data_IF_385016363138
#
_entry.id   IF_385016363138
#
_cell.length_a   1.000
_cell.length_b   1.000
_cell.length_c   1.000
_cell.angle_alpha   90.00
_cell.angle_beta   90.00
_cell.angle_gamma   90.00
#
_symmetry.space_group_name_H-M   'P 1'
#
loop_
_entity.id
_entity.type
_entity.pdbx_description
1 polymer ?
#
# COMPACT_ATOMS: atom_id res chain seq x y z
N UNK A 1 24.76 1.47 -12.04
CA UNK A 1 23.32 1.73 -10.82
C UNK A 1 22.54 3.10 -11.83
N UNK A 2 21.13 3.01 -12.07
CA UNK A 2 20.53 3.65 -12.40
C UNK A 2 20.48 5.24 -11.36
N UNK A 3 20.86 6.30 -12.15
CA UNK A 3 21.06 7.76 -11.07
C UNK A 3 20.12 8.06 -10.89
N UNK A 4 19.05 8.66 -9.65
CA UNK A 4 18.05 9.26 -9.38
C UNK A 4 16.93 9.99 -10.58
N UNK A 5 18.21 10.80 -11.39
CA UNK A 5 17.10 11.29 -12.73
C UNK A 5 16.87 10.41 -13.49
N UNK A 6 17.50 9.24 -14.00
CA UNK A 6 17.00 8.06 -14.81
C UNK A 6 15.73 7.44 -14.41
N UNK A 7 15.90 7.55 -12.69
CA UNK A 7 14.59 6.79 -11.91
C UNK A 7 13.45 7.62 -12.18
N UNK A 8 13.73 8.51 -12.06
CA UNK A 8 12.68 10.40 -12.00
C UNK A 8 12.09 10.31 -13.24
N UNK A 9 13.29 10.26 -14.38
CA UNK A 9 12.74 10.22 -15.71
C UNK A 9 11.79 8.93 -16.09
N UNK A 10 11.94 7.51 -15.72
CA UNK A 10 10.88 7.03 -16.30
C UNK A 10 9.71 6.95 -15.47
N UNK A 11 9.72 7.58 -14.38
CA UNK A 11 7.84 7.32 -13.45
C UNK A 11 7.64 8.63 -14.32
N UNK A 12 8.21 9.73 -14.33
CA UNK A 12 7.71 10.88 -15.19
C UNK A 12 6.79 10.40 -16.23
N UNK A 13 7.86 9.73 -17.41
CA UNK A 13 6.91 9.36 -18.85
C UNK A 13 5.83 8.32 -18.78
N UNK A 14 5.94 7.58 -17.61
CA UNK A 14 4.90 6.70 -17.43
C UNK A 14 3.32 7.60 -16.45
N UNK A 15 3.79 8.12 -15.53
CA UNK A 15 2.90 9.01 -15.02
C UNK A 15 1.86 10.29 -15.82
N UNK A 16 2.83 10.89 -16.75
CA UNK A 16 2.47 12.04 -17.83
C UNK A 16 1.35 11.35 -18.33
N UNK A 17 1.55 9.67 -19.28
CA UNK A 17 0.83 9.49 -19.78
C UNK A 17 -0.96 9.41 -19.29
N UNK A 18 -0.51 8.70 -17.06
CA UNK A 18 -1.60 8.49 -17.09
C UNK A 18 -2.83 9.50 -16.92
N UNK A 19 -1.80 11.05 -16.36
CA UNK A 19 -2.98 11.87 -16.24
C UNK A 19 -3.37 12.24 -17.58
N UNK A 20 -2.41 12.20 -19.05
CA UNK A 20 -3.20 12.85 -20.27
C UNK A 20 -4.14 11.57 -20.26
N UNK A 21 -4.44 10.69 -19.54
CA UNK A 21 -5.74 9.46 -19.74
C UNK A 21 -6.81 9.82 -18.72
N UNK A 22 -6.53 10.80 -18.04
CA UNK A 22 -7.40 11.56 -17.25
C UNK A 22 -7.45 10.80 -15.85
N UNK A 23 -6.59 10.14 -15.36
CA UNK A 23 -6.29 9.83 -13.90
C UNK A 23 -6.24 11.27 -12.97
N UNK A 24 -7.30 11.08 -12.05
CA UNK A 24 -6.92 12.14 -10.66
C UNK A 24 -6.32 12.02 -9.32
N UNK A 25 -5.29 10.53 -9.69
CA UNK A 25 -4.96 10.41 -8.21
C UNK A 25 -3.65 9.59 -9.49
N UNK A 26 -2.63 9.51 -8.27
CA UNK A 26 -1.13 8.57 -8.78
C UNK A 26 -1.41 7.36 -7.61
N UNK A 27 -1.40 5.97 -7.65
CA UNK A 27 -0.30 4.79 -6.98
C UNK A 27 0.17 4.57 -7.23
N UNK A 28 1.55 4.69 -6.50
CA UNK A 28 2.76 4.03 -6.35
C UNK A 28 3.05 2.31 -5.83
N UNK A 29 2.20 1.43 -6.23
CA UNK A 29 2.66 0.48 -5.60
C UNK A 29 3.46 -0.54 -5.10
N UNK A 30 3.97 -1.76 -4.15
CA UNK A 30 4.76 -2.29 -4.16
C UNK A 30 6.46 -2.30 -4.10
N UNK A 31 6.55 -0.95 -3.95
CA UNK A 31 7.88 -0.62 -3.70
C UNK A 31 8.42 -1.10 -2.02
N UNK A 32 10.10 -1.35 -2.32
CA UNK A 32 11.14 -2.09 -1.29
C UNK A 32 11.64 -1.04 -1.36
N UNK A 33 12.61 0.24 -1.82
CA UNK A 33 13.45 1.07 -2.16
C UNK A 33 12.72 2.30 -1.56
N UNK A 34 12.90 2.95 -0.93
CA UNK A 34 12.39 4.53 -0.59
C UNK A 34 13.30 5.58 -1.29
N UNK A 35 14.48 5.32 -2.42
CA UNK A 35 14.90 6.01 -3.03
C UNK A 35 14.40 6.16 -4.33
N UNK A 36 13.40 4.78 -4.98
CA UNK A 36 12.58 4.66 -5.73
C UNK A 36 11.59 5.20 -5.76
N UNK A 37 10.85 4.90 -4.72
CA UNK A 37 9.18 5.47 -4.36
C UNK A 37 9.47 6.62 -4.59
N UNK A 38 10.61 7.56 -3.90
CA UNK A 38 10.61 8.82 -3.61
C UNK A 38 10.65 9.64 -4.79
N UNK A 39 11.47 8.59 -6.19
CA UNK A 39 11.71 9.61 -7.40
C UNK A 39 10.34 9.70 -7.96
N UNK A 40 9.23 8.87 -7.55
CA UNK A 40 7.81 8.38 -8.63
C UNK A 40 6.71 9.23 -7.81
N UNK A 41 7.14 9.71 -6.48
CA UNK A 41 6.13 10.69 -5.67
C UNK A 41 6.23 12.03 -6.24
N UNK A 42 8.13 12.43 -6.34
CA UNK A 42 8.50 13.44 -6.69
C UNK A 42 7.93 14.15 -8.63
N UNK A 43 8.16 12.75 -8.93
CA UNK A 43 7.53 13.22 -10.48
C UNK A 43 6.23 13.22 -11.13
N UNK A 44 5.62 12.43 -10.02
CA UNK A 44 3.89 12.53 -9.70
C UNK A 44 3.44 14.16 -9.55
N UNK A 45 3.98 14.76 -8.36
CA UNK A 45 4.04 16.22 -8.08
C UNK A 45 4.76 17.42 -8.56
N UNK A 46 5.59 16.88 -9.82
CA UNK A 46 6.25 17.77 -10.55
C UNK A 46 5.41 18.11 -11.69
N UNK A 47 4.35 17.00 -12.27
CA UNK A 47 4.06 16.81 -13.46
C UNK A 47 2.69 17.49 -13.02
N UNK A 48 2.01 17.87 -11.73
CA UNK A 48 1.07 18.40 -11.15
C UNK A 48 0.85 18.20 -9.67
N UNK A 49 1.22 19.58 -9.52
CA UNK A 49 1.41 19.68 -7.80
C UNK A 49 0.03 19.74 -6.94
N UNK A 50 -1.14 19.16 -8.02
CA UNK A 50 -2.58 19.09 -6.95
C UNK A 50 -3.36 17.57 -7.37
N UNK A 51 -2.24 16.59 -8.22
CA UNK A 51 -2.57 15.56 -7.90
C UNK A 51 -2.26 14.67 -6.66
N UNK A 52 -3.50 13.50 -6.24
CA UNK A 52 -3.23 12.91 -4.98
C UNK A 52 -2.39 11.66 -5.15
N UNK A 53 -1.10 11.86 -4.34
CA UNK A 53 -0.50 10.60 -4.76
C UNK A 53 -0.66 9.78 -3.32
N UNK A 54 -0.64 8.48 -3.74
CA UNK A 54 -0.66 7.58 -2.87
C UNK A 54 0.48 6.54 -3.22
N UNK A 55 1.10 6.46 -2.03
CA UNK A 55 2.64 5.65 -2.24
C UNK A 55 2.64 4.37 -1.35
N UNK A 56 2.89 3.65 -1.70
CA UNK A 56 2.98 2.41 -0.68
C UNK A 56 4.06 1.36 -0.92
N UNK A 57 4.43 0.22 0.40
CA UNK A 57 5.63 -0.16 0.17
C UNK A 57 5.25 -1.50 0.66
N UNK A 58 6.37 -2.65 0.66
CA UNK A 58 6.01 -3.83 0.86
C UNK A 58 6.63 -3.86 1.82
N UNK A 59 6.24 -4.57 2.91
CA UNK A 59 6.91 -4.87 4.40
C UNK A 59 6.51 -6.26 4.61
N UNK A 60 7.73 -7.07 5.46
CA UNK A 60 7.96 -8.19 5.55
C UNK A 60 7.82 -8.34 7.19
N UNK A 61 7.61 -9.53 7.98
CA UNK A 61 7.89 -9.22 9.24
C UNK A 61 9.48 -9.41 9.40
N UNK A 62 10.11 -8.82 10.36
CA UNK A 62 11.36 -8.89 11.27
C UNK A 62 11.30 -9.00 12.83
N UNK A 63 12.44 -9.36 13.18
CA UNK A 63 12.68 -9.48 14.30
C UNK A 63 12.35 -8.47 15.59
N UNK A 64 12.37 -7.60 15.06
CA UNK A 64 12.60 -5.57 15.41
C UNK A 64 10.89 -5.39 14.78
N UNK A 65 10.13 -6.02 14.27
CA UNK A 65 8.99 -5.10 13.83
C UNK A 65 8.81 -5.75 12.12
N UNK A 66 8.51 -4.63 11.73
CA UNK A 66 8.12 -5.01 9.57
C UNK A 66 9.23 -3.95 9.32
N UNK A 67 9.63 -4.66 7.98
CA UNK A 67 11.12 -4.43 7.27
C UNK A 67 10.54 -3.93 5.98
N UNK A 68 10.90 -3.60 4.95
CA UNK A 68 10.82 -4.04 3.38
C UNK A 68 11.77 -4.93 2.89
N UNK A 69 11.77 -5.23 2.22
CA UNK A 69 12.69 -5.91 1.33
C UNK A 69 14.68 -5.06 1.43
N UNK A 70 14.48 -3.64 1.70
CA UNK A 70 15.69 -3.28 1.66
C UNK A 70 16.19 -3.46 2.93
N UNK A 71 15.49 -3.09 3.87
CA UNK A 71 16.04 -3.21 5.07
C UNK A 71 15.06 -1.76 5.68
N UNK A 72 14.10 -1.19 5.29
CA UNK A 72 13.65 0.25 5.91
C UNK A 72 12.40 -0.30 6.89
N UNK A 73 12.67 0.21 7.92
CA UNK A 73 11.48 0.03 8.51
C UNK A 73 10.32 1.11 7.99
N UNK A 74 9.15 1.16 9.04
CA UNK A 74 8.07 1.89 8.63
C UNK A 74 8.14 3.16 8.73
N UNK A 75 8.71 3.54 10.10
CA UNK A 75 8.73 4.93 10.64
C UNK A 75 10.07 5.75 9.44
N UNK A 76 11.14 5.32 9.25
CA UNK A 76 11.78 5.61 8.06
C UNK A 76 10.90 5.80 6.76
N UNK A 77 10.15 4.88 6.55
CA UNK A 77 9.36 4.36 5.47
C UNK A 77 8.06 6.03 5.24
N UNK A 78 7.44 6.22 6.38
CA UNK A 78 6.86 7.20 6.66
C UNK A 78 6.87 8.41 6.62
N UNK A 79 8.24 8.65 6.84
CA UNK A 79 9.37 9.87 6.72
C UNK A 79 9.47 10.57 5.10
N UNK A 80 10.25 9.69 4.81
CA UNK A 80 10.79 10.21 3.72
C UNK A 80 9.15 10.25 2.57
N UNK A 81 8.46 9.49 3.09
CA UNK A 81 7.52 9.23 1.81
C UNK A 81 6.56 10.79 2.03
N UNK A 82 6.61 11.22 3.19
CA UNK A 82 5.69 12.43 3.68
C UNK A 82 6.57 13.84 3.23
N UNK A 83 7.77 13.64 3.16
CA UNK A 83 9.10 14.73 2.83
C UNK A 83 9.11 14.85 1.22
N UNK A 84 8.70 13.39 0.19
CA UNK A 84 8.70 13.49 -1.11
C UNK A 84 6.87 14.31 -1.62
N UNK A 85 6.09 14.42 -0.64
CA UNK A 85 5.14 15.03 -0.97
C UNK A 85 3.48 13.74 -1.24
N UNK A 86 3.86 12.70 -0.57
CA UNK A 86 2.69 11.85 -0.41
C UNK A 86 1.44 12.38 -0.31
N UNK A 87 0.25 12.26 -0.64
CA UNK A 87 -0.49 12.73 0.52
C UNK A 87 -1.60 11.06 1.06
N UNK A 88 -1.06 10.32 0.58
CA UNK A 88 -1.64 9.16 1.20
C UNK A 88 -0.04 8.40 1.12
N UNK A 89 -0.21 7.02 2.50
CA UNK A 89 0.92 6.17 2.37
C UNK A 89 0.21 5.02 3.22
N UNK A 90 1.18 3.71 2.87
CA UNK A 90 0.93 2.66 3.32
C UNK A 90 1.50 1.36 2.38
N UNK A 91 0.83 0.50 3.31
CA UNK A 91 1.54 -1.11 2.49
C UNK A 91 0.60 -1.81 1.60
N UNK A 92 0.90 -2.64 0.94
CA UNK A 92 0.04 -3.81 0.13
C UNK A 92 1.17 -4.50 -0.37
N UNK A 93 0.65 -6.11 -0.83
CA UNK A 93 1.49 -7.36 -0.58
C UNK A 93 2.08 -7.58 0.39
N UNK A 94 3.03 -8.87 0.26
CA UNK A 94 3.76 -9.37 1.45
C UNK A 94 3.03 -10.44 1.92
N UNK A 95 1.84 -9.95 3.09
CA UNK A 95 1.27 -10.41 3.78
C UNK A 95 -0.08 -10.75 3.50
N UNK A 96 -1.31 -11.55 4.82
CA UNK A 96 -2.01 -11.95 4.67
C UNK A 96 -2.82 -10.52 5.67
N UNK A 97 -4.27 -10.53 5.40
CA UNK A 97 -4.93 -9.26 6.52
C UNK A 97 -4.67 -9.42 8.10
N UNK A 98 -4.06 -10.47 8.43
CA UNK A 98 -3.58 -10.15 10.10
C UNK A 98 -2.84 -9.18 10.38
N UNK A 99 -1.38 -9.62 9.49
CA UNK A 99 -0.02 -9.02 9.50
C UNK A 99 -0.40 -7.29 9.36
N UNK A 100 -1.31 -7.42 7.99
CA UNK A 100 -1.63 -6.26 7.67
C UNK A 100 -2.53 -4.89 8.66
N UNK A 101 -3.09 -5.22 9.38
CA UNK A 101 -3.50 -4.82 10.67
C UNK A 101 -2.57 -4.21 11.39
N UNK A 102 -1.65 -4.80 11.78
CA UNK A 102 -0.39 -4.66 12.48
C UNK A 102 0.46 -3.96 11.38
N UNK A 103 0.47 -4.07 10.55
CA UNK A 103 1.70 -2.92 9.64
C UNK A 103 0.28 -1.23 10.13
N UNK A 104 -1.08 -1.54 9.49
CA UNK A 104 -1.44 -0.35 10.00
C UNK A 104 -1.17 0.29 10.84
N UNK A 105 -1.66 -0.42 12.17
CA UNK A 105 -1.12 0.40 13.96
C UNK A 105 0.28 0.39 13.23
N UNK A 106 1.16 0.62 13.12
CA UNK A 106 2.58 1.02 13.33
C UNK A 106 2.43 2.03 12.35
N UNK A 107 2.04 1.94 10.84
CA UNK A 107 2.11 3.71 10.58
C UNK A 107 1.45 4.74 10.91
N UNK A 108 0.31 4.12 11.79
CA UNK A 108 -0.58 5.05 12.04
C UNK A 108 0.15 5.94 13.92
N UNK A 109 1.45 5.01 14.05
CA UNK A 109 2.10 5.52 15.01
C UNK A 109 2.54 6.82 15.06
N UNK A 110 3.10 6.72 13.38
CA UNK A 110 4.35 7.81 12.29
C UNK A 110 3.38 9.04 11.83
N UNK A 111 2.26 8.69 12.16
CA UNK A 111 1.48 9.92 10.82
C UNK A 111 0.42 10.05 10.95
N UNK A 112 -0.69 11.00 10.51
CA UNK A 112 -1.82 11.69 10.46
C UNK A 112 -2.55 11.54 8.80
N UNK A 113 -1.32 11.43 7.88
CA UNK A 113 -1.86 11.15 6.70
C UNK A 113 -3.22 9.99 6.64
N UNK A 114 -3.81 9.92 5.62
CA UNK A 114 -4.57 8.83 5.08
C UNK A 114 -3.49 7.70 4.89
N UNK A 115 -4.04 6.60 5.47
CA UNK A 115 -3.41 4.87 4.88
C UNK A 115 -3.97 4.13 4.33
N UNK A 116 -3.53 3.20 3.49
CA UNK A 116 -3.71 2.52 2.50
C UNK A 116 -3.27 1.35 2.65
N UNK A 117 -3.98 0.16 2.89
CA UNK A 117 -3.75 -0.84 3.14
C UNK A 117 -4.92 -2.39 1.94
N UNK A 118 -3.60 -2.78 1.35
CA UNK A 118 -4.44 -4.19 0.69
C UNK A 118 -3.41 -5.34 0.36
N UNK A 119 -4.07 -6.07 0.98
CA UNK A 119 -3.86 -7.03 1.93
C UNK A 119 -3.88 -8.06 0.92
N UNK A 120 -3.02 -8.99 0.93
CA UNK A 120 -3.14 -10.53 -0.03
C UNK A 120 -4.06 -11.30 0.40
N UNK A 121 -4.80 -11.97 -0.31
CA UNK A 121 -5.39 -13.56 -0.42
C UNK A 121 -4.62 -14.54 0.75
N UNK A 122 -4.14 -14.32 1.88
CA UNK A 122 -3.36 -15.32 2.58
C UNK A 122 -1.93 -14.58 2.32
N UNK A 123 -1.18 -15.42 2.74
CA UNK A 123 0.45 -15.56 2.66
C UNK A 123 0.60 -16.28 1.33
N UNK A 124 1.83 -16.42 0.64
CA UNK A 124 1.75 -16.80 -0.95
C UNK A 124 2.38 -18.08 -0.63
N UNK A 125 1.70 -18.99 -0.98
CA UNK A 125 2.30 -20.19 -0.82
C UNK A 125 2.99 -20.99 -2.17
N UNK A 126 3.79 -21.91 -2.09
CA UNK A 126 4.15 -22.18 -3.99
C UNK A 126 4.00 -23.73 -3.85
N UNK A 127 2.66 -24.08 -4.73
CA UNK A 127 2.33 -25.36 -4.66
C UNK A 127 2.71 -25.73 -6.56
N UNK A 128 2.98 -26.63 -6.65
CA UNK A 128 3.66 -27.34 -7.95
C UNK A 128 3.74 -26.21 -9.04
N UNK A 129 5.26 -25.25 -8.66
CA UNK A 129 5.63 -24.40 -8.84
C UNK A 129 4.96 -22.65 -9.48
N UNK A 130 3.33 -22.78 -8.87
CA UNK A 130 2.44 -22.12 -8.72
C UNK A 130 2.30 -21.22 -7.67
N UNK A 131 1.94 -19.85 -7.49
CA UNK A 131 1.74 -19.31 -6.37
C UNK A 131 0.35 -19.28 -5.89
N UNK A 132 0.05 -19.74 -4.95
CA UNK A 132 -1.58 -19.82 -4.37
C UNK A 132 -1.59 -19.64 -3.42
N UNK A 133 -3.04 -18.82 -3.52
CA UNK A 133 -3.15 -17.66 -1.97
C UNK A 133 -4.72 -18.68 -1.88
N UNK A 134 -5.06 -18.99 -0.62
CA UNK A 134 -5.81 -19.84 0.29
C UNK A 134 -6.97 -18.99 1.14
N UNK A 135 -6.61 -17.99 1.75
CA UNK A 135 -7.48 -17.02 2.33
C UNK A 135 -8.50 -16.89 1.43
N UNK A 136 -10.24 -17.31 1.97
CA UNK A 136 -11.00 -16.97 1.60
C UNK A 136 -11.24 -15.57 1.98
N UNK A 137 -12.66 -15.22 1.43
CA UNK A 137 -13.39 -13.94 1.50
C UNK A 137 -14.15 -13.49 2.72
N UNK A 138 -14.40 -14.25 3.50
CA UNK A 138 -14.49 -14.34 4.81
C UNK A 138 -13.48 -14.15 5.30
N UNK A 139 -12.72 -14.72 5.71
CA UNK A 139 -10.82 -14.23 6.43
C UNK A 139 -10.70 -13.51 6.23
N UNK A 140 -10.50 -12.78 5.11
CA UNK A 140 -10.15 -11.55 4.65
C UNK A 140 -11.26 -10.12 5.28
N UNK A 141 -12.58 -10.28 4.75
CA UNK A 141 -13.11 -9.57 5.93
C UNK A 141 -13.63 -9.54 7.45
N UNK A 142 -13.48 -11.03 7.92
CA UNK A 142 -13.15 -11.05 9.79
C UNK A 142 -12.29 -10.41 10.47
N UNK A 143 -11.19 -9.00 9.63
CA UNK A 143 -10.08 -8.77 10.08
C UNK A 143 -10.22 -7.39 9.60
N UNK A 144 -11.51 -7.04 8.56
CA UNK A 144 -11.66 -5.00 8.50
C UNK A 144 -12.12 -4.62 9.44
N UNK A 145 -12.93 -5.14 10.80
CA UNK A 145 -12.67 -3.85 11.92
C UNK A 145 -11.63 -3.52 12.41
N UNK A 146 -11.05 -4.70 12.57
CA UNK A 146 -9.56 -4.58 13.51
C UNK A 146 -8.79 -3.45 12.15
N UNK A 147 -8.60 -3.72 10.94
CA UNK A 147 -7.83 -2.69 10.17
C UNK A 147 -8.21 -1.41 10.02
N UNK A 148 -9.43 -0.86 10.34
CA UNK A 148 -9.85 0.15 10.39
C UNK A 148 -9.93 0.96 11.61
N UNK A 149 -9.70 -0.09 12.93
CA UNK A 149 -9.73 -0.13 14.31
C UNK A 149 -8.26 0.40 14.36
N UNK A 150 -7.53 -0.04 13.58
CA UNK A 150 -5.85 -0.34 13.50
C UNK A 150 -5.55 1.33 13.31
N UNK A 151 -6.28 2.32 12.47
CA UNK A 151 -6.11 3.79 11.85
C UNK A 151 -6.17 3.79 9.98
N UNK A 152 -6.36 2.34 9.75
CA UNK A 152 -6.51 2.00 7.93
C UNK A 152 -7.92 3.74 7.53
N UNK A 153 -7.57 3.85 6.46
CA UNK A 153 -8.35 4.78 5.29
C UNK A 153 -9.53 4.50 4.40
N UNK A 154 -8.00 3.44 3.76
CA UNK A 154 -8.22 3.13 2.15
C UNK A 154 -7.87 1.21 2.49
N UNK A 155 -8.95 0.49 2.22
CA UNK A 155 -8.90 -1.04 2.26
C UNK A 155 -8.99 -1.88 1.28
N UNK A 156 -8.26 -2.81 0.65
CA UNK A 156 -8.56 -3.20 -0.20
C UNK A 156 -7.92 -4.96 -0.47
N UNK A 157 -7.62 -4.68 -1.86
CA UNK A 157 -7.02 -6.40 -2.10
C UNK A 157 -5.87 -6.15 -3.02
N UNK A 158 -4.51 -7.16 -2.72
CA UNK A 158 -3.75 -7.32 -3.35
C UNK A 158 -3.76 -8.94 -4.18
N UNK A 159 -2.65 -9.40 -3.96
CA UNK A 159 -2.33 -11.00 -4.60
C UNK A 159 -2.97 -11.67 -4.08
N UNK A 160 -3.96 -12.64 -5.15
CA UNK A 160 -4.70 -13.79 -4.63
C UNK A 160 -6.13 -13.00 -4.52
N UNK A 161 -6.66 -11.87 -4.26
CA UNK A 161 -8.11 -11.20 -3.82
C UNK A 161 -8.61 -11.06 -5.33
N UNK A 162 -10.32 -11.35 -4.79
CA UNK A 162 -11.05 -11.72 -5.96
C UNK A 162 -12.38 -10.51 -5.64
N UNK A 163 -12.79 -10.40 -6.81
CA UNK A 163 -14.14 -9.46 -6.49
C UNK A 163 -15.26 -10.00 -5.39
N UNK A 164 -15.05 -11.37 -5.23
CA UNK A 164 -15.71 -11.50 -3.95
C UNK A 164 -15.06 -11.27 -2.84
N UNK A 165 -13.66 -10.82 -2.32
CA UNK A 165 -12.92 -10.64 -1.54
C UNK A 165 -13.64 -9.30 -1.33
N UNK A 166 -13.14 -8.54 -2.23
CA UNK A 166 -13.79 -6.91 -2.61
C UNK A 166 -14.95 -6.59 -1.78
N UNK A 167 -16.07 -7.50 -2.53
CA UNK A 167 -17.53 -7.55 -1.98
C UNK A 167 -17.83 -7.42 -0.15
N UNK A 168 -16.77 -8.69 0.12
CA UNK A 168 -17.00 -9.08 1.88
C UNK A 168 -16.20 -7.83 2.56
N UNK A 169 -15.38 -7.32 1.76
CA UNK A 169 -14.67 -6.32 2.34
C UNK A 169 -15.72 -4.71 2.62
N UNK A 170 -15.75 -4.86 1.30
CA UNK A 170 -17.32 -3.52 1.36
C UNK A 170 -18.40 -3.95 1.91
N UNK A 171 -18.59 -5.09 2.97
CA UNK A 171 -19.91 -5.42 3.52
C UNK A 171 -19.35 -5.08 4.55
N UNK A 172 -18.48 -5.63 5.44
CA UNK A 172 -17.68 -5.00 6.75
C UNK A 172 -17.42 -3.75 7.02
N UNK A 173 -16.53 -2.64 5.92
CA UNK A 173 -16.45 -1.34 5.87
C UNK A 173 -18.24 -0.72 6.19
N UNK A 174 -19.36 -1.29 5.37
CA UNK A 174 -20.18 -0.25 5.61
C UNK A 174 -21.42 -0.58 7.02
N UNK A 175 -20.76 -1.95 7.57
CA UNK A 175 -21.08 -1.86 8.80
C UNK A 175 -20.64 -1.22 9.88
N UNK A 176 -19.03 -1.10 10.06
CA UNK A 176 -18.44 -0.15 10.39
C UNK A 176 -18.69 1.33 10.35
N UNK A 177 -18.44 1.47 9.45
CA UNK A 177 -19.03 3.38 9.28
C UNK A 177 -20.80 3.38 10.09
N UNK A 178 -21.80 2.53 9.51
CA UNK A 178 -22.89 2.89 10.08
C UNK A 178 -22.92 2.99 11.35
N UNK A 179 -22.00 2.17 12.38
CA UNK A 179 -21.88 2.27 13.75
C UNK A 179 -21.24 3.37 14.02
N UNK A 180 -20.30 4.17 13.62
CA UNK A 180 -19.96 5.77 13.52
C UNK A 180 -21.04 6.96 13.74
#
# INVERSE_FOLDING_TARGET
LMSEQDMQAVFSRQIAALLAGGARAICVESMTSVEEICCAVRAAKELDASVDVAATMTFDRAPDGFRTMMGVDVAAAVEALAAAGADIVGSNCGNGIEAMVEVAGEFRKHTDLPILIHANAGVPELVGGQTVFREAPQDTAGRVKDLLEAGANIVGGCCGTTPAHIAAIRAEVDKALAAM
#
